data_IF_736017023868
#
_entry.id   IF_736017023868
#
_cell.length_a   1.000
_cell.length_b   1.000
_cell.length_c   1.000
_cell.angle_alpha   90.00
_cell.angle_beta   90.00
_cell.angle_gamma   90.00
#
_symmetry.space_group_name_H-M   'P 1'
#
loop_
_entity.id
_entity.type
_entity.pdbx_description
1 polymer ?
#
# COMPACT_ATOMS: atom_id res chain seq x y z
N UNK A 1 11.17 23.78 -37.40
CA UNK A 1 9.65 23.04 -37.35
C UNK A 1 9.60 22.50 -35.96
N UNK A 2 9.03 23.26 -35.05
CA UNK A 2 8.73 22.33 -33.19
C UNK A 2 7.62 22.27 -33.32
N UNK A 3 7.27 21.04 -32.89
CA UNK A 3 6.16 20.15 -33.54
C UNK A 3 5.50 20.68 -31.91
N UNK A 4 4.41 21.52 -31.78
CA UNK A 4 3.56 21.25 -30.58
C UNK A 4 2.79 20.17 -30.21
N UNK A 5 3.56 19.63 -28.87
CA UNK A 5 2.74 18.45 -28.07
C UNK A 5 1.84 19.34 -27.34
N UNK A 6 0.62 19.38 -27.84
CA UNK A 6 -0.72 20.01 -27.34
C UNK A 6 -1.50 18.62 -26.55
N UNK A 7 -1.82 18.29 -25.43
CA UNK A 7 -2.98 18.19 -25.52
C UNK A 7 -3.33 16.64 -24.64
N UNK A 8 -2.38 16.01 -23.49
CA UNK A 8 -3.20 15.65 -22.79
C UNK A 8 -3.02 15.67 -21.29
N UNK A 9 -3.71 16.45 -20.78
CA UNK A 9 -3.83 16.97 -19.47
C UNK A 9 -5.60 16.24 -18.90
N UNK A 10 -5.23 14.66 -19.13
CA UNK A 10 -6.04 13.95 -18.23
C UNK A 10 -6.08 14.79 -16.56
N UNK A 11 -7.19 15.58 -16.88
CA UNK A 11 -7.85 15.99 -15.46
C UNK A 11 -8.69 14.45 -14.59
N UNK A 12 -7.65 13.96 -14.00
CA UNK A 12 -7.93 13.11 -13.01
C UNK A 12 -8.72 13.69 -12.21
N UNK A 13 -10.25 13.90 -12.51
CA UNK A 13 -11.23 13.93 -11.07
C UNK A 13 -10.70 13.12 -9.99
N UNK A 14 -10.58 13.10 -8.76
CA UNK A 14 -9.91 12.80 -7.78
C UNK A 14 -11.45 12.62 -6.59
N UNK A 15 -11.80 11.50 -6.61
CA UNK A 15 -12.95 11.83 -5.38
C UNK A 15 -12.54 11.85 -3.76
N UNK A 16 -12.46 12.24 -2.54
CA UNK A 16 -11.98 12.05 -1.65
C UNK A 16 -12.94 12.20 -0.91
N UNK A 17 -12.64 11.34 0.52
CA UNK A 17 -13.78 11.25 1.63
C UNK A 17 -13.05 12.20 2.79
N UNK A 18 -13.86 12.66 3.38
CA UNK A 18 -13.26 13.18 4.50
C UNK A 18 -13.88 13.42 5.39
N UNK A 19 -13.37 13.62 6.83
CA UNK A 19 -14.25 13.64 8.26
C UNK A 19 -13.80 15.31 9.03
N UNK A 20 -14.70 15.48 9.71
CA UNK A 20 -14.60 16.95 10.89
C UNK A 20 -13.93 16.77 11.99
N UNK A 21 -12.71 16.97 11.84
CA UNK A 21 -11.68 16.67 12.99
C UNK A 21 -11.89 17.76 13.94
N UNK A 22 -12.90 18.64 14.45
CA UNK A 22 -12.74 19.18 15.36
C UNK A 22 -13.21 18.35 16.87
N UNK A 23 -12.49 18.91 17.81
CA UNK A 23 -13.43 17.99 18.85
C UNK A 23 -14.79 17.83 19.27
N UNK A 24 -15.54 19.02 18.66
CA UNK A 24 -16.52 19.08 19.11
C UNK A 24 -17.74 20.06 17.19
N UNK A 25 -17.39 18.39 17.11
CA UNK A 25 -17.98 18.57 15.06
C UNK A 25 -19.31 19.38 15.01
N UNK A 26 -20.14 19.31 16.01
CA UNK A 26 -21.56 19.57 15.99
C UNK A 26 -21.72 21.20 16.43
N UNK A 27 -20.41 21.97 16.96
CA UNK A 27 -21.02 23.06 17.21
C UNK A 27 -20.99 24.04 16.39
N UNK A 28 -22.08 24.68 16.41
CA UNK A 28 -21.88 25.87 15.20
C UNK A 28 -21.65 27.08 14.55
N UNK A 29 -20.85 27.20 15.92
CA UNK A 29 -19.88 28.41 15.95
C UNK A 29 -18.31 28.51 15.28
N UNK A 30 -18.11 26.97 15.14
CA UNK A 30 -16.82 26.86 15.14
C UNK A 30 -16.31 26.58 13.61
N UNK A 31 -15.61 27.18 13.19
CA UNK A 31 -15.33 26.75 11.64
C UNK A 31 -14.78 25.06 11.56
N UNK A 32 -15.27 24.50 10.35
CA UNK A 32 -14.95 23.13 10.10
C UNK A 32 -13.78 22.75 9.50
N UNK A 33 -12.70 22.15 10.49
CA UNK A 33 -11.56 21.43 9.99
C UNK A 33 -11.77 19.91 9.61
N UNK A 34 -11.67 19.64 8.66
CA UNK A 34 -11.17 18.76 7.45
C UNK A 34 -10.38 17.77 7.51
N UNK A 35 -10.50 16.64 7.94
CA UNK A 35 -9.36 15.82 7.67
C UNK A 35 -9.58 14.79 6.63
N UNK A 36 -9.08 14.06 5.67
CA UNK A 36 -8.28 12.81 4.95
C UNK A 36 -8.64 11.80 6.07
N UNK A 37 -9.97 11.12 4.88
CA UNK A 37 -9.23 9.69 5.08
C UNK A 37 -8.01 8.92 4.66
N UNK A 38 -7.27 7.90 5.06
CA UNK A 38 -6.47 7.03 4.33
C UNK A 38 -6.66 6.50 2.60
N UNK A 39 -6.08 6.11 2.19
CA UNK A 39 -6.10 5.57 1.01
C UNK A 39 -6.67 4.39 0.49
N UNK A 40 -6.62 3.48 1.52
CA UNK A 40 -7.35 2.49 1.46
C UNK A 40 -9.01 2.54 1.76
N UNK A 41 -9.05 3.67 3.17
CA UNK A 41 -10.15 4.04 3.68
C UNK A 41 -11.31 4.39 2.80
N UNK A 42 -10.84 5.61 2.00
CA UNK A 42 -11.12 6.43 1.13
C UNK A 42 -11.92 5.38 -0.16
N UNK A 43 -11.10 4.71 -0.79
CA UNK A 43 -11.55 3.50 -1.22
C UNK A 43 -12.40 2.31 -1.45
N UNK A 44 -12.58 1.76 0.42
CA UNK A 44 -13.62 1.29 0.87
C UNK A 44 -14.91 2.29 0.95
N UNK A 45 -14.71 3.30 1.77
CA UNK A 45 -15.87 4.08 1.75
C UNK A 45 -16.44 4.21 0.00
N UNK A 46 -15.91 4.80 -1.28
CA UNK A 46 -16.19 5.01 -2.00
C UNK A 46 -16.96 4.06 -2.76
N UNK A 47 -16.37 2.12 -2.61
CA UNK A 47 -16.78 1.67 -3.11
C UNK A 47 -18.47 1.17 -2.51
N UNK A 48 -18.44 1.19 -1.09
CA UNK A 48 -19.74 1.00 -0.61
C UNK A 48 -20.68 2.26 -1.28
N UNK A 49 -20.26 3.39 -1.51
CA UNK A 49 -20.98 4.36 -2.01
C UNK A 49 -21.40 4.21 -3.14
N UNK A 50 -20.40 3.95 -4.05
CA UNK A 50 -20.70 3.84 -5.58
C UNK A 50 -21.84 2.23 -5.37
N UNK A 51 -22.10 1.29 -4.58
CA UNK A 51 -22.54 0.07 -4.37
C UNK A 51 -23.69 0.35 -3.71
N UNK A 52 -24.24 1.83 -3.35
CA UNK A 52 -25.20 2.31 -2.85
C UNK A 52 -25.82 1.38 -1.44
N UNK A 53 -24.69 1.14 -0.92
CA UNK A 53 -24.81 0.31 0.47
C UNK A 53 -25.16 1.19 1.47
N UNK A 54 -26.23 0.91 2.79
CA UNK A 54 -26.43 2.08 3.74
C UNK A 54 -24.86 3.08 4.64
N UNK A 55 -24.27 1.38 4.48
CA UNK A 55 -22.83 1.57 5.20
C UNK A 55 -21.60 1.19 4.70
N UNK A 56 -20.65 1.74 5.17
CA UNK A 56 -19.22 1.61 4.89
C UNK A 56 -18.61 0.80 6.24
N UNK A 57 -18.04 -0.07 6.25
CA UNK A 57 -17.39 -0.75 8.15
C UNK A 57 -16.03 -0.68 7.57
N UNK A 58 -15.83 0.25 8.49
CA UNK A 58 -13.76 0.35 8.71
C UNK A 58 -13.58 -0.23 9.91
N UNK A 59 -12.17 0.33 10.16
CA UNK A 59 -11.54 -0.88 11.82
C UNK A 59 -12.53 -0.47 13.06
N UNK A 60 -11.78 0.81 12.96
CA UNK A 60 -12.35 1.92 14.29
C UNK A 60 -13.94 2.34 14.25
N UNK A 61 -15.02 2.51 13.16
CA UNK A 61 -15.46 3.05 12.85
C UNK A 61 -16.24 2.49 11.70
N UNK A 62 -17.69 3.21 11.25
CA UNK A 62 -18.35 2.73 10.43
C UNK A 62 -18.62 4.19 9.68
N UNK A 63 -19.12 4.38 8.07
CA UNK A 63 -19.66 5.68 7.73
C UNK A 63 -21.03 5.16 7.45
N UNK A 64 -22.06 5.58 7.53
CA UNK A 64 -23.52 6.08 7.39
C UNK A 64 -23.59 6.82 6.38
N UNK A 65 -23.74 6.22 5.35
CA UNK A 65 -23.71 6.97 3.75
C UNK A 65 -25.09 7.62 3.54
N UNK A 66 -25.81 7.35 4.33
CA UNK A 66 -27.37 8.05 4.22
C UNK A 66 -27.33 9.14 4.98
N UNK A 67 -26.74 9.19 6.39
CA UNK A 67 -26.64 10.46 7.50
C UNK A 67 -25.55 11.52 6.88
N UNK A 68 -24.24 10.84 6.34
CA UNK A 68 -23.20 11.42 5.60
C UNK A 68 -22.61 11.43 7.15
N UNK A 69 -22.73 10.70 8.66
CA UNK A 69 -21.72 10.44 9.71
C UNK A 69 -21.32 9.35 9.84
N UNK A 70 -19.67 9.65 10.36
CA UNK A 70 -19.13 8.73 11.05
C UNK A 70 -19.03 8.09 12.66
N UNK A 71 -19.43 7.16 12.66
CA UNK A 71 -19.70 6.18 14.17
C UNK A 71 -18.61 5.75 14.66
N UNK A 72 -18.39 6.09 15.71
CA UNK A 72 -17.33 4.79 16.02
C UNK A 72 -18.00 3.44 16.53
N UNK A 73 -16.85 2.55 16.03
CA UNK A 73 -17.63 1.65 16.83
C UNK A 73 -17.63 0.55 18.07
N UNK A 74 -17.20 1.83 18.68
CA UNK A 74 -16.68 1.25 20.52
C UNK A 74 -17.76 2.35 21.27
N UNK A 75 -18.22 3.50 20.83
CA UNK A 75 -18.79 4.09 21.16
C UNK A 75 -19.90 5.07 20.00
N UNK A 76 -20.80 4.43 19.88
CA UNK A 76 -21.80 5.43 19.22
C UNK A 76 -22.28 6.71 19.53
N UNK A 77 -21.71 7.33 20.49
CA UNK A 77 -21.83 8.56 20.80
C UNK A 77 -21.19 9.83 20.27
N UNK A 78 -19.95 8.78 20.03
CA UNK A 78 -19.03 9.21 19.02
C UNK A 78 -19.47 9.31 17.61
N UNK A 79 -19.62 10.59 17.12
CA UNK A 79 -20.23 10.73 15.86
C UNK A 79 -19.28 11.85 15.56
N UNK A 80 -19.10 11.80 13.96
CA UNK A 80 -18.57 13.14 13.45
C UNK A 80 -19.45 13.33 11.83
N UNK A 81 -19.63 14.67 11.03
CA UNK A 81 -19.93 14.43 9.81
C UNK A 81 -18.60 14.25 9.04
N UNK A 82 -19.40 13.37 7.78
CA UNK A 82 -18.19 13.08 6.67
C UNK A 82 -18.85 14.20 5.37
N UNK A 83 -17.79 14.16 4.55
CA UNK A 83 -18.15 14.56 2.96
C UNK A 83 -17.88 14.24 1.72
N UNK A 84 -18.16 13.82 0.70
CA UNK A 84 -17.56 13.46 -0.49
C UNK A 84 -17.09 14.92 -1.13
N UNK A 85 -15.77 15.02 -1.64
CA UNK A 85 -15.59 15.91 -2.35
C UNK A 85 -15.16 15.72 -3.76
N UNK A 86 -15.43 16.51 -4.80
CA UNK A 86 -14.70 16.07 -6.04
C UNK A 86 -14.02 17.11 -6.25
N UNK A 87 -12.38 16.92 -6.54
CA UNK A 87 -11.47 17.58 -6.58
C UNK A 87 -10.16 17.39 -7.96
N UNK A 88 -9.42 18.38 -8.61
CA UNK A 88 -8.16 18.26 -9.16
C UNK A 88 -7.31 17.65 -7.40
N UNK A 89 -7.01 16.44 -7.58
CA UNK A 89 -5.64 16.43 -7.17
C UNK A 89 -4.42 17.67 -7.40
N UNK A 90 -5.05 18.44 -6.38
CA UNK A 90 -4.14 19.90 -6.49
C UNK A 90 -3.60 19.82 -5.02
N UNK A 91 -2.71 19.46 -4.90
CA UNK A 91 -1.87 19.65 -3.31
C UNK A 91 -2.25 18.67 -2.47
N UNK A 92 -1.52 17.38 -2.53
CA UNK A 92 -1.39 16.51 -1.18
C UNK A 92 -0.11 16.60 -1.65
N UNK A 93 0.87 17.27 -0.74
CA UNK A 93 2.45 17.49 -0.51
C UNK A 93 2.84 15.98 -0.80
N UNK A 94 3.99 16.18 -0.87
CA UNK A 94 5.46 15.54 -1.19
C UNK A 94 5.24 14.12 0.08
N UNK A 95 5.46 13.00 -0.69
CA UNK A 95 5.07 12.22 1.02
C UNK A 95 6.91 12.16 1.75
N UNK A 96 6.69 12.89 2.17
CA UNK A 96 8.37 13.02 3.36
C UNK A 96 8.44 11.95 3.81
N UNK A 97 7.57 11.34 4.58
CA UNK A 97 7.52 9.47 5.53
C UNK A 97 8.39 8.97 4.44
N UNK A 98 8.27 8.92 3.16
CA UNK A 98 8.66 7.86 2.25
C UNK A 98 10.06 8.07 2.29
N UNK A 99 10.82 9.42 2.16
CA UNK A 99 12.04 10.29 2.07
C UNK A 99 12.47 10.12 3.39
N UNK A 100 11.90 10.09 4.29
CA UNK A 100 12.54 10.42 5.79
C UNK A 100 13.10 8.71 6.06
N UNK A 101 14.31 8.51 6.63
CA UNK A 101 14.86 7.21 6.95
C UNK A 101 14.06 6.95 8.59
N UNK A 102 13.34 5.72 9.52
CA UNK A 102 12.89 5.49 10.48
C UNK A 102 12.67 4.09 10.63
N UNK A 103 13.12 3.42 11.47
CA UNK A 103 14.68 3.51 12.15
C UNK A 103 15.76 3.94 11.11
N UNK A 104 16.66 5.92 10.98
CA UNK A 104 18.04 5.48 10.82
C UNK A 104 18.69 4.85 11.00
N UNK A 105 18.95 3.99 9.59
CA UNK A 105 20.41 3.41 10.03
C UNK A 105 21.32 3.77 9.58
N UNK A 106 21.82 5.05 9.65
CA UNK A 106 23.02 5.76 8.98
C UNK A 106 24.54 5.41 8.80
N UNK A 107 24.56 4.27 8.89
CA UNK A 107 25.76 3.24 8.61
C UNK A 107 26.19 2.83 7.07
N UNK A 108 24.32 2.11 6.42
CA UNK A 108 24.65 1.54 5.23
C UNK A 108 23.47 1.91 4.03
N UNK A 109 24.16 2.50 3.34
CA UNK A 109 23.66 2.30 1.78
C UNK A 109 22.89 1.66 1.08
N UNK A 110 21.87 1.20 0.85
CA UNK A 110 20.99 0.56 0.21
C UNK A 110 22.15 -0.19 -1.23
N UNK A 111 22.44 -1.43 -0.76
CA UNK A 111 22.79 -2.05 -1.97
C UNK A 111 24.51 -2.07 -2.31
N UNK A 112 25.71 -1.90 -1.54
CA UNK A 112 26.76 -2.38 -1.57
C UNK A 112 27.81 -3.34 -0.73
N UNK A 113 26.64 -4.34 0.06
CA UNK A 113 27.14 -5.23 0.89
C UNK A 113 26.36 -6.69 0.53
N UNK A 114 25.06 -6.79 -0.07
CA UNK A 114 24.60 -7.51 -0.79
C UNK A 114 24.27 -7.40 -2.33
N UNK A 115 24.65 -8.43 -2.66
CA UNK A 115 24.30 -8.32 -4.71
C UNK A 115 23.18 -7.77 -5.06
N UNK A 116 23.33 -8.18 -6.28
CA UNK A 116 21.87 -7.87 -7.15
C UNK A 116 20.17 -8.26 -6.82
N UNK A 117 20.54 -9.57 -5.57
CA UNK A 117 19.35 -9.81 -4.76
C UNK A 117 20.02 -9.63 -3.62
N UNK A 118 18.08 -9.38 -2.64
CA UNK A 118 18.37 -9.24 -1.12
C UNK A 118 18.68 -10.10 -0.51
N UNK A 119 19.20 -10.78 0.20
CA UNK A 119 18.99 -12.20 1.71
C UNK A 119 17.56 -12.17 1.59
N UNK A 120 16.82 -11.28 1.86
CA UNK A 120 15.32 -11.35 2.14
C UNK A 120 14.26 -11.88 0.75
N UNK A 121 15.01 -11.54 -0.16
CA UNK A 121 14.25 -12.24 -1.13
C UNK A 121 14.79 -13.55 -1.46
N UNK A 122 15.89 -13.73 -0.91
CA UNK A 122 16.78 -15.13 -1.31
C UNK A 122 15.68 -16.17 -0.01
N UNK A 123 15.83 -15.48 0.90
CA UNK A 123 15.12 -16.21 2.15
C UNK A 123 13.71 -16.83 1.67
N UNK A 124 12.84 -15.72 1.06
CA UNK A 124 11.56 -15.99 1.18
C UNK A 124 11.39 -16.97 -0.15
N UNK A 125 12.29 -17.04 -1.21
CA UNK A 125 12.45 -17.95 -2.13
C UNK A 125 12.37 -19.50 -1.45
N UNK A 126 13.83 -19.20 -0.51
CA UNK A 126 13.81 -20.62 -0.21
C UNK A 126 12.86 -21.38 1.10
N UNK A 127 12.08 -20.35 1.36
CA UNK A 127 10.62 -20.57 2.25
C UNK A 127 9.52 -20.69 1.28
N UNK A 128 8.97 -20.05 0.60
CA UNK A 128 8.14 -20.93 -0.40
C UNK A 128 8.66 -22.34 -1.44
N UNK A 129 9.87 -22.91 -1.00
CA UNK A 129 10.46 -23.70 -1.79
C UNK A 129 10.36 -23.86 -3.56
N UNK A 130 10.74 -22.66 -3.68
CA UNK A 130 10.61 -21.93 -5.25
C UNK A 130 12.28 -22.11 -5.91
N UNK A 131 12.45 -22.89 -6.90
CA UNK A 131 13.51 -22.85 -7.33
C UNK A 131 13.90 -21.52 -8.52
N UNK A 132 14.85 -21.12 -9.01
CA UNK A 132 15.31 -20.07 -9.95
C UNK A 132 13.93 -20.19 -11.14
N UNK A 133 14.02 -21.33 -11.57
CA UNK A 133 13.19 -21.25 -12.70
C UNK A 133 11.67 -21.05 -12.96
N UNK A 134 11.06 -21.58 -10.87
CA UNK A 134 9.65 -21.41 -10.88
C UNK A 134 9.33 -19.97 -10.07
N UNK A 135 10.35 -18.63 -10.49
CA UNK A 135 9.93 -17.55 -9.99
C UNK A 135 9.14 -16.94 -11.21
N UNK A 136 8.31 -16.10 -10.57
CA UNK A 136 7.16 -15.41 -11.57
C UNK A 136 7.58 -14.98 -13.03
N UNK A 137 8.77 -14.71 -13.18
CA UNK A 137 9.02 -13.81 -14.32
C UNK A 137 9.45 -15.15 -15.46
N UNK A 138 9.54 -16.07 -14.86
CA UNK A 138 10.07 -17.26 -15.78
C UNK A 138 9.06 -18.54 -15.79
N UNK A 139 7.74 -18.51 -14.59
CA UNK A 139 6.77 -19.52 -14.57
C UNK A 139 5.69 -19.02 -13.56
N UNK A 140 5.03 -18.62 -14.74
CA UNK A 140 3.71 -17.81 -14.36
C UNK A 140 2.52 -18.89 -13.80
N UNK A 141 2.71 -19.91 -13.52
CA UNK A 141 1.74 -21.04 -13.15
C UNK A 141 2.03 -21.11 -11.66
N UNK A 142 3.32 -20.17 -10.93
CA UNK A 142 3.74 -19.93 -9.49
C UNK A 142 2.70 -18.35 -8.97
N UNK A 143 2.45 -18.25 -10.42
CA UNK A 143 1.90 -16.83 -9.90
C UNK A 143 0.40 -16.70 -8.36
N UNK A 144 -0.38 -17.84 -8.95
CA UNK A 144 -2.00 -17.65 -8.52
C UNK A 144 -1.45 -17.90 -6.80
N UNK A 145 -0.19 -19.11 -6.35
CA UNK A 145 0.44 -19.46 -5.01
C UNK A 145 1.04 -18.63 -4.52
N UNK A 146 2.05 -17.67 -5.18
CA UNK A 146 1.87 -16.34 -4.32
C UNK A 146 1.50 -15.54 -4.00
N UNK A 147 0.25 -15.40 -5.06
CA UNK A 147 -0.75 -14.11 -4.59
C UNK A 147 -1.46 -14.23 -3.26
N UNK A 148 -1.80 -16.18 -3.20
CA UNK A 148 -2.47 -16.11 -2.25
C UNK A 148 -1.40 -16.23 -0.80
N UNK A 149 -0.27 -16.41 -0.54
CA UNK A 149 0.29 -16.12 0.46
C UNK A 149 0.81 -14.77 0.37
N UNK A 150 1.04 -14.56 -0.25
CA UNK A 150 0.83 -12.35 -0.12
C UNK A 150 -0.43 -11.96 0.11
N UNK A 151 -1.47 -12.37 -0.02
CA UNK A 151 -2.70 -11.54 0.55
C UNK A 151 -3.29 -12.17 2.01
N UNK A 152 -2.69 -13.53 2.42
CA UNK A 152 -2.64 -14.15 3.52
C UNK A 152 -1.64 -13.06 4.53
N UNK A 153 -0.56 -12.89 4.28
CA UNK A 153 0.68 -12.32 4.99
C UNK A 153 0.37 -11.51 5.12
N UNK A 154 -0.42 -10.28 4.13
CA UNK A 154 -1.25 -8.94 4.28
C UNK A 154 -1.80 -8.96 5.27
N UNK A 155 -2.91 -10.05 5.64
CA UNK A 155 -3.92 -9.76 6.47
C UNK A 155 -3.87 -9.82 7.90
N UNK A 156 -2.42 -11.08 7.77
CA UNK A 156 -1.72 -11.30 9.11
C UNK A 156 -1.17 -10.02 9.52
N UNK A 157 -0.54 -9.35 8.85
CA UNK A 157 0.57 -8.32 9.24
C UNK A 157 -0.67 -7.29 9.73
N UNK A 158 -2.00 -7.14 9.10
CA UNK A 158 -2.96 -6.08 9.30
C UNK A 158 -3.50 -6.25 10.61
N UNK A 159 -4.30 -7.49 11.55
CA UNK A 159 -4.48 -8.34 12.39
C UNK A 159 -3.21 -7.46 13.59
N UNK A 160 -2.52 -8.25 13.74
CA UNK A 160 -1.27 -7.50 14.11
C UNK A 160 -1.33 -5.73 14.39
N UNK A 161 -1.55 -5.03 13.84
CA UNK A 161 -1.90 -4.12 13.71
C UNK A 161 -2.82 -3.34 14.05
N UNK A 162 -4.11 -3.58 14.28
CA UNK A 162 -5.31 -3.96 14.49
C UNK A 162 -6.21 -3.11 13.32
N UNK A 163 -5.55 -3.34 11.91
CA UNK A 163 -6.07 -2.31 10.75
C UNK A 163 -6.24 -3.92 9.75
N UNK A 164 -7.40 -4.99 10.14
CA UNK A 164 -7.85 -6.32 9.86
C UNK A 164 -8.37 -5.65 8.59
N UNK A 165 -9.90 -4.80 8.19
CA UNK A 165 -10.33 -4.76 7.31
C UNK A 165 -9.76 -3.81 6.25
N UNK A 166 -8.56 -2.71 6.36
CA UNK A 166 -7.68 -2.56 5.25
C UNK A 166 -7.32 -3.44 4.85
N UNK A 167 -6.44 -4.36 5.44
CA UNK A 167 -5.77 -5.38 5.20
C UNK A 167 -6.41 -6.74 4.53
N UNK A 168 -7.91 -6.87 5.22
CA UNK A 168 -8.98 -7.51 3.60
C UNK A 168 -9.03 -6.87 2.78
N UNK A 169 -9.38 -5.91 2.91
CA UNK A 169 -9.65 -5.04 1.33
C UNK A 169 -8.70 -5.17 0.69
N UNK A 170 -7.30 -4.66 1.01
CA UNK A 170 -5.94 -4.70 0.13
C UNK A 170 -5.84 -6.54 -0.44
N UNK A 171 -5.85 -7.52 0.46
CA UNK A 171 -6.06 -8.98 -0.12
C UNK A 171 -6.76 -9.23 -0.90
N UNK A 172 -7.99 -8.37 -0.97
CA UNK A 172 -9.55 -9.30 -2.11
C UNK A 172 -8.37 -8.29 -3.42
N UNK A 173 -8.46 -7.25 -3.28
CA UNK A 173 -7.88 -6.26 -4.48
C UNK A 173 -6.94 -7.25 -5.01
N UNK A 174 -5.87 -8.08 -4.60
CA UNK A 174 -4.47 -8.78 -5.08
C UNK A 174 -5.81 -9.88 -5.42
N UNK A 175 -6.34 -10.83 -4.66
CA UNK A 175 -7.03 -11.85 -5.04
C UNK A 175 -8.21 -11.73 -6.65
N UNK A 176 -8.27 -10.71 -6.93
CA UNK A 176 -9.32 -10.43 -7.71
C UNK A 176 -8.59 -10.26 -9.42
N UNK A 177 -6.91 -10.16 -9.20
CA UNK A 177 -6.41 -10.23 -9.98
C UNK A 177 -5.26 -11.06 -10.41
N UNK A 178 -5.38 -12.42 -9.68
CA UNK A 178 -5.03 -13.93 -9.57
C UNK A 178 -4.31 -14.30 -10.62
N UNK A 179 -5.78 -14.66 -11.18
CA UNK A 179 -5.38 -15.71 -12.72
C UNK A 179 -5.49 -14.11 -13.63
N UNK A 180 -5.20 -13.19 -13.59
CA UNK A 180 -5.01 -12.13 -14.81
C UNK A 180 -3.77 -12.05 -15.21
N UNK A 181 -2.67 -12.67 -15.20
CA UNK A 181 -1.09 -13.16 -15.40
C UNK A 181 -0.27 -12.07 -14.63
N UNK A 182 0.96 -12.12 -15.22
CA UNK A 182 1.85 -11.52 -14.67
C UNK A 182 1.75 -9.56 -14.43
N UNK A 183 1.50 -9.35 -15.48
CA UNK A 183 1.54 -8.08 -15.30
C UNK A 183 0.20 -7.03 -14.77
N UNK A 184 -0.83 -7.95 -14.77
CA UNK A 184 -2.21 -7.17 -13.83
C UNK A 184 -1.54 -7.33 -12.65
N UNK A 185 -1.04 -8.32 -11.93
CA UNK A 185 -0.81 -8.63 -10.53
C UNK A 185 -0.16 -7.32 -9.92
N UNK A 186 1.25 -7.50 -11.26
CA UNK A 186 2.28 -6.58 -10.47
C UNK A 186 2.10 -5.22 -10.13
N UNK A 187 0.95 -4.87 -11.24
CA UNK A 187 0.15 -3.45 -11.64
C UNK A 187 -0.48 -3.00 -9.95
N UNK A 188 -1.24 -4.49 -9.80
CA UNK A 188 -1.95 -4.43 -8.72
C UNK A 188 -1.12 -4.10 -7.14
N UNK A 189 0.38 -4.92 -7.30
CA UNK A 189 1.30 -5.14 -6.12
C UNK A 189 1.48 -3.43 -6.05
N UNK A 190 2.21 -3.04 -7.04
CA UNK A 190 2.75 -1.69 -7.12
C UNK A 190 1.38 -0.78 -6.79
N UNK A 191 0.71 -0.59 -7.08
CA UNK A 191 -0.77 0.04 -6.71
C UNK A 191 -0.70 -0.36 -4.96
N UNK A 192 -0.98 -0.91 -4.40
CA UNK A 192 -1.07 -1.33 -3.10
C UNK A 192 -0.21 -1.08 -2.51
N UNK A 193 1.39 -1.48 -2.96
CA UNK A 193 2.48 -0.37 -2.33
C UNK A 193 2.36 1.16 -2.14
N UNK A 194 2.16 1.56 -3.37
CA UNK A 194 1.90 3.20 -3.89
C UNK A 194 1.11 3.51 -2.42
N UNK A 195 0.30 3.22 -2.15
CA UNK A 195 -1.21 3.76 -1.06
C UNK A 195 0.09 3.69 -0.09
N UNK A 196 -0.93 5.23 0.51
CA UNK A 196 -0.79 5.37 1.83
C UNK A 196 -0.83 5.06 3.28
N UNK A 197 -0.04 3.51 2.87
CA UNK A 197 -1.06 2.14 4.46
C UNK A 197 0.06 1.64 4.83
N UNK A 198 -0.07 0.79 5.92
CA UNK A 198 0.95 0.40 7.17
C UNK A 198 1.53 -0.81 6.12
N UNK A 199 1.10 -1.07 4.93
CA UNK A 199 2.03 -2.12 4.20
C UNK A 199 3.10 -1.91 3.62
N UNK A 200 2.92 -0.28 3.04
CA UNK A 200 4.03 0.29 2.41
C UNK A 200 5.09 0.68 3.54
N UNK A 201 4.79 1.05 4.65
CA UNK A 201 5.32 1.62 6.51
C UNK A 201 6.68 0.47 6.45
N UNK A 202 5.54 -0.88 6.59
CA UNK A 202 6.08 -2.02 7.08
C UNK A 202 7.11 -2.76 5.89
N UNK A 203 6.92 -2.65 4.89
CA UNK A 203 8.07 -3.13 3.80
C UNK A 203 9.00 -2.08 3.92
N UNK A 204 9.05 -1.25 4.30
CA UNK A 204 10.43 0.10 3.74
C UNK A 204 11.34 -0.13 5.15
N UNK A 205 10.34 -0.23 6.58
CA UNK A 205 11.27 -0.86 7.81
C UNK A 205 11.98 -1.96 7.52
N UNK A 206 11.40 -3.19 6.98
CA UNK A 206 11.78 -4.33 6.78
C UNK A 206 12.98 -4.36 6.15
N UNK A 207 12.97 -3.38 4.77
CA UNK A 207 14.05 -3.74 3.85
C UNK A 207 15.29 -2.81 4.71
N UNK A 208 14.69 -1.99 5.64
CA UNK A 208 15.88 -0.59 6.41
C UNK A 208 16.79 -1.66 7.27
N UNK A 209 16.19 -3.18 7.74
CA UNK A 209 16.78 -4.05 8.81
C UNK A 209 17.68 -4.45 8.12
N UNK A 210 17.47 -5.03 6.94
CA UNK A 210 18.32 -5.95 6.13
C UNK A 210 20.16 -5.59 6.19
N UNK A 211 20.71 -6.54 6.96
CA UNK A 211 22.12 -6.92 7.09
C UNK A 211 22.33 -6.35 8.61
N UNK A 212 21.27 -5.74 9.04
CA UNK A 212 21.54 -5.49 10.76
C UNK A 212 21.44 -7.54 11.75
N UNK A 213 22.05 -7.42 12.33
CA UNK A 213 22.37 -8.45 13.32
C UNK A 213 21.35 -8.63 14.23
N UNK A 214 21.54 -7.87 14.76
CA UNK A 214 20.63 -7.09 16.07
C UNK A 214 18.68 -7.30 15.69
N UNK A 215 18.46 -7.16 13.75
CA UNK A 215 16.65 -7.04 13.63
C UNK A 215 16.95 -8.53 13.31
N UNK A 216 18.06 -9.83 12.85
CA UNK A 216 17.50 -10.44 11.98
C UNK A 216 16.41 -11.58 12.25
N UNK A 217 15.89 -11.98 13.44
CA UNK A 217 15.14 -12.38 14.40
C UNK A 217 13.81 -11.62 13.92
N UNK A 218 13.68 -10.92 14.11
CA UNK A 218 12.18 -9.64 13.20
C UNK A 218 12.52 -9.80 12.08
N UNK A 219 13.32 -9.35 10.86
CA UNK A 219 13.25 -9.77 9.86
C UNK A 219 12.87 -11.41 9.09
N UNK A 220 13.76 -11.87 9.55
CA UNK A 220 13.06 -13.31 9.72
C UNK A 220 11.43 -13.70 9.81
N UNK A 221 11.49 -13.40 11.13
CA UNK A 221 9.56 -13.36 11.36
C UNK A 221 8.15 -12.80 10.69
N UNK A 222 9.19 -12.50 9.40
CA UNK A 222 8.36 -11.60 8.33
C UNK A 222 9.00 -12.09 7.01
N UNK A 223 9.31 -13.24 6.86
CA UNK A 223 9.32 -13.59 5.59
C UNK A 223 8.28 -14.92 5.00
N UNK A 224 7.87 -15.13 5.98
CA UNK A 224 6.34 -15.77 5.57
C UNK A 224 5.27 -15.51 5.37
N UNK A 225 4.88 -13.66 6.24
CA UNK A 225 4.06 -13.01 6.01
C UNK A 225 4.25 -11.85 4.35
N UNK A 226 5.12 -10.91 4.92
CA UNK A 226 5.44 -10.24 3.84
C UNK A 226 6.66 -10.59 2.60
N UNK A 227 7.22 -11.41 2.64
CA UNK A 227 8.16 -12.11 1.73
C UNK A 227 7.46 -12.04 0.60
N UNK A 228 6.42 -12.71 0.63
CA UNK A 228 5.53 -13.43 -0.44
C UNK A 228 5.18 -12.07 -1.59
N UNK A 229 4.54 -10.89 -1.29
CA UNK A 229 4.19 -9.92 -1.52
C UNK A 229 5.35 -9.25 -1.90
N UNK A 230 6.04 -8.69 -1.29
CA UNK A 230 7.75 -8.62 -1.54
C UNK A 230 8.38 -9.34 -2.74
N UNK A 231 8.76 -10.64 -2.55
CA UNK A 231 8.71 -11.59 -3.94
C UNK A 231 8.31 -11.04 -5.89
N UNK A 232 7.41 -10.39 -5.15
CA UNK A 232 6.02 -10.42 -6.61
C UNK A 232 6.69 -8.35 -6.91
N UNK A 233 7.52 -7.86 -6.05
CA UNK A 233 7.48 -6.13 -5.84
C UNK A 233 9.16 -5.93 -6.51
N UNK A 234 9.85 -7.64 -5.88
CA UNK A 234 11.59 -7.04 -6.60
C UNK A 234 11.55 -8.01 -8.04
N UNK A 235 11.02 -8.89 -8.21
CA UNK A 235 11.32 -9.85 -9.38
C UNK A 235 10.96 -9.43 -10.52
N UNK A 236 11.95 -8.85 -11.54
CA UNK A 236 11.59 -7.87 -12.73
C UNK A 236 10.98 -8.32 -13.60
N UNK A 237 10.21 -7.88 -13.72
CA UNK A 237 8.83 -9.06 -14.74
C UNK A 237 9.21 -8.38 -16.24
N UNK A 238 9.72 -6.86 -16.70
CA UNK A 238 10.15 -6.33 -17.66
C UNK A 238 11.11 -6.84 -18.21
N UNK A 239 12.38 -7.15 -17.18
CA UNK A 239 13.70 -7.14 -17.55
C UNK A 239 14.20 -6.42 -18.02
N UNK A 240 13.89 -4.69 -17.66
CA UNK A 240 14.05 -3.33 -18.38
C UNK A 240 16.07 -3.50 -17.52
N UNK A 241 16.74 -4.19 -18.59
CA UNK A 241 17.88 -3.46 -18.61
C UNK A 241 18.22 -2.20 -18.71
N UNK A 242 18.49 -1.60 -16.68
CA UNK A 242 18.82 -0.23 -16.98
C UNK A 242 19.75 0.30 -17.63
N UNK A 243 19.52 1.31 -18.56
CA UNK A 243 20.45 1.51 -19.61
C UNK A 243 21.82 2.01 -18.82
N UNK A 244 22.74 1.15 -18.39
CA UNK A 244 23.70 1.58 -17.47
C UNK A 244 25.20 2.95 -17.98
N UNK A 245 24.63 3.94 -18.66
CA UNK A 245 25.56 4.54 -19.36
C UNK A 245 25.71 6.11 -18.51
N UNK A 246 24.72 6.07 -17.81
CA UNK A 246 24.85 7.62 -17.20
C UNK A 246 23.57 7.65 -16.01
N UNK A 247 23.22 6.62 -15.26
CA UNK A 247 21.87 7.22 -14.03
C UNK A 247 22.89 6.45 -13.05
N UNK A 248 23.19 7.59 -11.67
CA UNK A 248 23.10 7.14 -10.47
C UNK A 248 21.70 6.49 -10.08
N UNK A 249 21.28 5.47 -10.14
CA UNK A 249 19.66 4.87 -9.97
C UNK A 249 19.58 5.19 -8.38
N UNK A 250 18.61 5.77 -7.86
CA UNK A 250 18.31 6.02 -6.92
C UNK A 250 18.06 4.73 -5.96
N UNK A 251 19.02 4.49 -5.26
CA UNK A 251 19.08 3.44 -4.15
C UNK A 251 18.46 3.26 -3.02
N UNK A 252 17.34 4.23 -2.53
CA UNK A 252 16.20 4.80 -1.68
C UNK A 252 17.03 5.14 -0.09
#
# INVERSE_FOLDING_TARGET
>A
MADQISGITNDLTCVEWMWQSNPYPFIQHQEPEWSYYSDVENLIIEEAFLANKPQAMLDDYYIDLKHNIQVSNKDNTKQRPVQRVMGKRVNKASRGERFMPDPIAPKRPFGSEYGWVSPFILETRKHLKLKEQQLPSKDETTIPMIVERAALGIIEEGKKLGKQRKAEYMAKKLMDVKEKGVKEVWKCCAHLYSLNEFLFKKLNEIMRMIGSQEHEDVRRSKIDTLGPFYLRLWDDLFNIKPNITKQLLYRG
#
